data_IF_941886232364
#
_entry.id   IF_941886232364
#
_cell.length_a   1.000
_cell.length_b   1.000
_cell.length_c   1.000
_cell.angle_alpha   90.00
_cell.angle_beta   90.00
_cell.angle_gamma   90.00
#
_symmetry.space_group_name_H-M   'P 1'
#
loop_
_entity.id
_entity.type
_entity.pdbx_description
1 polymer ?
#
# COMPACT_ATOMS: atom_id res chain seq x y z
N UNK A 1 13.17 5.84 13.13
CA UNK A 1 13.86 5.62 11.72
C UNK A 1 13.01 4.64 11.14
N UNK A 2 12.91 4.62 9.57
CA UNK A 2 12.19 3.37 9.00
C UNK A 2 13.35 3.18 7.91
N UNK A 3 13.91 2.02 8.27
CA UNK A 3 14.83 1.89 7.02
C UNK A 3 14.02 -0.14 6.29
N UNK A 4 14.20 0.57 5.17
CA UNK A 4 13.44 -0.69 4.11
C UNK A 4 14.52 -1.29 3.06
N UNK A 5 14.57 -2.31 2.90
CA UNK A 5 15.40 -3.12 1.59
C UNK A 5 14.95 -3.97 1.31
N UNK A 6 13.94 -3.72 -0.13
CA UNK A 6 13.91 -5.20 -0.90
C UNK A 6 14.82 -5.91 -1.87
N UNK A 7 14.75 -6.78 -1.14
CA UNK A 7 15.52 -7.98 -1.55
C UNK A 7 15.04 -8.86 -2.99
N UNK A 8 15.74 -8.54 -4.07
CA UNK A 8 15.44 -8.27 -5.36
C UNK A 8 16.39 -8.56 -6.58
N UNK A 9 16.67 -9.55 -6.96
CA UNK A 9 17.38 -9.24 -8.21
C UNK A 9 17.36 -9.04 -9.68
N UNK A 10 16.14 -8.45 -9.77
CA UNK A 10 15.44 -7.63 -10.67
C UNK A 10 14.85 -6.37 -10.95
N UNK A 11 14.83 -5.70 -9.79
CA UNK A 11 14.27 -4.56 -9.35
C UNK A 11 15.49 -3.52 -9.04
N UNK A 12 15.62 -2.42 -9.46
CA UNK A 12 15.72 -1.30 -9.02
C UNK A 12 15.51 -0.17 -8.16
N UNK A 13 16.35 0.37 -7.26
CA UNK A 13 15.87 1.21 -6.10
C UNK A 13 15.72 2.24 -7.00
N UNK A 14 14.41 3.04 -6.97
CA UNK A 14 14.39 4.40 -7.79
C UNK A 14 13.68 4.89 -6.20
N UNK A 15 13.93 6.66 -6.24
CA UNK A 15 12.86 7.50 -5.82
C UNK A 15 11.69 8.19 -6.68
N UNK A 16 10.81 7.26 -6.76
CA UNK A 16 8.99 7.82 -7.13
C UNK A 16 8.55 9.04 -6.37
N UNK A 17 8.43 10.16 -7.58
CA UNK A 17 7.71 11.32 -6.45
C UNK A 17 6.50 10.93 -7.22
N UNK A 18 5.63 11.18 -6.05
CA UNK A 18 3.77 11.39 -6.52
C UNK A 18 3.22 13.00 -5.88
N UNK A 19 3.45 13.97 -6.50
CA UNK A 19 2.46 15.19 -6.42
C UNK A 19 1.28 15.06 -5.60
N UNK A 20 1.11 15.78 -4.63
CA UNK A 20 -0.74 15.73 -4.05
C UNK A 20 -1.42 16.08 -5.54
N UNK A 21 -2.85 15.87 -5.38
CA UNK A 21 -3.51 16.35 -6.48
C UNK A 21 -4.86 15.68 -5.78
N UNK A 22 -5.70 16.92 -6.53
CA UNK A 22 -7.11 16.62 -6.45
C UNK A 22 -7.88 15.95 -7.70
N UNK A 23 -8.94 15.17 -7.53
CA UNK A 23 -9.36 14.10 -8.42
C UNK A 23 -11.20 14.41 -8.57
N UNK A 24 -11.59 14.52 -9.66
CA UNK A 24 -12.95 14.84 -9.85
C UNK A 24 -14.03 13.49 -9.68
N UNK A 25 -15.26 13.78 -9.58
CA UNK A 25 -15.78 13.02 -8.44
C UNK A 25 -16.04 11.54 -9.71
N UNK A 26 -15.85 10.51 -9.25
CA UNK A 26 -16.37 9.79 -10.26
C UNK A 26 -14.84 8.91 -10.73
N UNK A 27 -13.74 9.54 -10.28
CA UNK A 27 -12.19 9.27 -10.63
C UNK A 27 -11.95 7.61 -10.49
N UNK A 28 -11.60 6.99 -10.97
CA UNK A 28 -11.11 5.85 -10.63
C UNK A 28 -9.12 5.67 -10.63
N UNK A 29 -9.01 4.62 -9.98
CA UNK A 29 -7.36 4.37 -9.89
C UNK A 29 -7.28 2.74 -10.30
N UNK A 30 -6.48 2.59 -11.61
CA UNK A 30 -6.24 1.20 -12.13
C UNK A 30 -5.06 0.27 -10.84
N UNK A 31 -5.50 -0.66 -10.63
CA UNK A 31 -4.29 -1.24 -9.54
C UNK A 31 -3.70 -2.38 -10.29
N UNK A 32 -2.47 -2.36 -9.90
CA UNK A 32 -1.40 -3.86 -11.04
C UNK A 32 -0.66 -4.22 -9.76
N UNK A 33 -0.36 -5.47 -10.36
CA UNK A 33 -0.20 -6.64 -9.45
C UNK A 33 1.64 -5.85 -10.08
N UNK A 34 2.35 -6.18 -8.41
CA UNK A 34 3.25 -5.03 -8.18
C UNK A 34 4.71 -6.34 -8.89
N UNK A 35 4.45 -7.59 -8.74
CA UNK A 35 5.65 -8.41 -9.84
C UNK A 35 5.44 -8.46 -10.98
N UNK A 36 4.20 -8.67 -11.62
CA UNK A 36 3.77 -8.80 -13.14
C UNK A 36 3.80 -7.58 -14.01
N UNK A 37 3.45 -6.66 -13.03
CA UNK A 37 2.80 -5.24 -13.87
C UNK A 37 1.31 -5.38 -14.32
N UNK A 38 0.48 -6.83 -14.13
CA UNK A 38 -0.54 -7.28 -14.52
C UNK A 38 -1.84 -6.43 -13.77
N UNK A 39 -3.02 -5.73 -14.85
CA UNK A 39 -4.01 -4.80 -14.08
C UNK A 39 -5.13 -5.86 -13.35
N UNK A 40 -5.30 -5.92 -12.09
CA UNK A 40 -5.80 -6.49 -11.09
C UNK A 40 -7.14 -6.18 -11.06
N UNK A 41 -7.62 -4.31 -11.30
CA UNK A 41 -8.79 -4.13 -10.81
C UNK A 41 -8.64 -2.00 -11.36
N UNK A 42 -9.57 -2.08 -10.91
CA UNK A 42 -10.09 -0.91 -10.83
C UNK A 42 -10.97 -0.25 -9.20
N UNK A 43 -10.79 0.70 -8.48
CA UNK A 43 -11.16 1.50 -7.20
C UNK A 43 -11.52 2.63 -7.17
N UNK A 44 -12.37 3.06 -6.72
CA UNK A 44 -12.37 4.51 -6.87
C UNK A 44 -11.92 5.34 -5.93
N UNK A 45 -11.12 6.61 -6.94
CA UNK A 45 -9.90 7.29 -6.29
C UNK A 45 -11.10 8.35 -5.28
N UNK A 46 -10.26 8.59 -3.92
CA UNK A 46 -10.30 9.75 -3.02
C UNK A 46 -10.56 11.15 -3.33
N UNK A 47 -11.47 11.88 -3.73
CA UNK A 47 -10.91 13.36 -3.96
C UNK A 47 -9.84 14.54 -4.05
N UNK A 48 -8.74 13.63 -2.73
CA UNK A 48 -7.40 14.50 -2.75
C UNK A 48 -6.43 13.34 -2.28
N UNK A 49 -5.82 13.64 -2.71
CA UNK A 49 -4.52 12.60 -2.08
C UNK A 49 -3.10 13.25 -2.37
N UNK A 50 -2.14 12.72 -0.95
CA UNK A 50 -0.88 13.42 -0.50
C UNK A 50 0.12 13.23 -1.42
N UNK A 51 0.63 14.21 -1.04
CA UNK A 51 2.25 13.75 -2.12
C UNK A 51 3.11 12.73 -1.42
N UNK A 52 3.42 11.50 -2.28
CA UNK A 52 3.97 10.40 -1.84
C UNK A 52 5.64 10.68 -2.58
N UNK A 53 6.41 10.47 -1.74
CA UNK A 53 7.73 9.95 -2.18
C UNK A 53 8.80 8.86 -1.51
N UNK A 54 8.93 8.28 -2.55
CA UNK A 54 9.22 6.68 -2.03
C UNK A 54 8.52 6.09 -1.14
N UNK A 55 8.25 5.90 -0.25
CA UNK A 55 7.55 5.29 1.23
C UNK A 55 7.43 5.88 1.85
N UNK A 56 7.37 7.36 1.87
CA UNK A 56 7.00 8.17 3.16
C UNK A 56 6.30 9.58 2.11
N UNK A 57 5.10 9.69 2.75
CA UNK A 57 4.10 11.18 2.63
C UNK A 57 4.63 12.04 3.06
N UNK A 58 3.94 13.31 2.87
CA UNK A 58 4.45 14.74 3.13
C UNK A 58 3.65 15.30 4.78
N UNK A 59 3.19 13.95 5.08
CA UNK A 59 2.89 14.40 6.65
C UNK A 59 3.40 13.25 7.57
N UNK A 60 4.54 12.84 6.66
CA UNK A 60 5.48 11.93 7.56
C UNK A 60 5.24 10.89 8.01
N UNK A 61 4.21 10.23 7.11
CA UNK A 61 3.98 8.52 7.17
C UNK A 61 4.64 7.71 6.42
N UNK A 62 5.28 7.03 7.10
CA UNK A 62 6.42 6.14 6.52
C UNK A 62 5.64 4.14 6.87
N UNK A 63 5.71 3.93 5.42
CA UNK A 63 5.26 2.56 4.95
C UNK A 63 6.49 1.45 4.55
N UNK A 64 6.96 0.74 5.32
CA UNK A 64 7.66 -0.44 5.22
C UNK A 64 7.46 -1.79 5.22
N UNK A 65 7.83 -2.66 4.22
CA UNK A 65 7.09 -4.28 4.18
C UNK A 65 8.31 -5.15 4.52
N UNK A 66 7.69 -6.43 4.78
CA UNK A 66 8.39 -7.78 4.64
C UNK A 66 7.36 -8.79 4.15
N UNK A 67 7.57 -9.46 2.86
CA UNK A 67 6.61 -10.31 2.31
C UNK A 67 6.80 -12.10 3.15
N UNK A 68 6.39 -12.82 3.64
CA UNK A 68 6.40 -13.83 4.10
C UNK A 68 4.90 -14.54 3.20
N UNK A 69 5.26 -16.29 3.50
CA UNK A 69 4.72 -17.41 2.30
C UNK A 69 3.22 -17.11 2.98
N UNK A 70 2.89 -17.38 3.91
CA UNK A 70 1.65 -17.57 4.66
C UNK A 70 1.33 -19.07 4.43
N UNK A 71 -0.13 -19.74 4.09
CA UNK A 71 -0.78 -20.52 4.09
C UNK A 71 -1.52 -20.08 2.43
N UNK A 72 -1.38 -20.85 1.73
CA UNK A 72 -1.37 -20.87 -0.05
C UNK A 72 -3.22 -21.07 0.04
N UNK A 73 -3.78 -21.75 1.32
CA UNK A 73 -5.44 -21.60 1.14
C UNK A 73 -6.04 -20.61 2.06
N UNK A 74 -5.69 -19.94 2.42
CA UNK A 74 -5.98 -18.66 2.94
C UNK A 74 -5.78 -17.38 1.40
N UNK A 75 -5.50 -17.82 0.51
CA UNK A 75 -4.92 -16.77 -0.36
C UNK A 75 -6.38 -16.38 -1.20
N UNK A 76 -6.80 -15.27 -1.29
CA UNK A 76 -7.85 -14.82 -2.09
C UNK A 76 -7.77 -14.85 -3.47
N UNK A 77 -8.27 -15.43 -4.03
CA UNK A 77 -7.64 -15.34 -5.54
C UNK A 77 -9.03 -14.62 -6.33
N UNK A 78 -9.95 -13.44 -5.81
CA UNK A 78 -10.23 -12.58 -5.97
C UNK A 78 -10.62 -11.55 -5.84
N UNK A 79 -8.89 -10.90 -4.38
CA UNK A 79 -8.63 -9.83 -4.36
C UNK A 79 -7.64 -9.48 -5.49
N UNK A 80 -8.18 -8.08 -5.59
CA UNK A 80 -7.94 -6.64 -6.55
C UNK A 80 -6.31 -6.21 -5.84
N UNK A 81 -6.29 -6.29 -4.99
CA UNK A 81 -5.58 -5.27 -3.97
C UNK A 81 -4.20 -5.78 -3.32
N UNK A 82 -2.97 -5.38 -4.30
CA UNK A 82 -1.60 -6.39 -3.53
C UNK A 82 -1.35 -5.18 -2.86
N UNK A 83 0.17 -6.21 -1.78
CA UNK A 83 0.55 -5.38 -0.80
C UNK A 83 1.44 -4.22 -1.18
N UNK A 84 1.85 -3.75 -2.36
CA UNK A 84 2.34 -2.66 -2.96
C UNK A 84 1.19 -1.70 -3.28
N UNK A 85 0.04 -1.98 -3.77
CA UNK A 85 -1.06 -0.96 -4.23
C UNK A 85 -1.51 -0.29 -2.76
N UNK A 86 -1.80 -1.08 -1.30
CA UNK A 86 -1.75 -0.67 -0.07
C UNK A 86 -0.77 0.04 0.57
N UNK A 87 0.36 -0.25 0.39
CA UNK A 87 1.28 1.08 0.79
C UNK A 87 1.02 2.73 0.11
N UNK A 88 0.82 2.02 -1.17
CA UNK A 88 0.98 3.66 -2.15
C UNK A 88 -0.56 4.22 -1.70
N UNK A 89 -2.11 3.60 -1.90
CA UNK A 89 -2.94 4.20 -1.10
C UNK A 89 -3.35 4.34 0.13
N UNK A 90 -2.06 3.98 0.59
CA UNK A 90 -2.26 4.49 2.20
C UNK A 90 -1.56 5.79 2.72
N UNK A 91 -0.41 5.67 1.90
CA UNK A 91 0.53 6.93 1.67
C UNK A 91 -0.23 7.83 1.09
N UNK A 92 -1.19 7.86 0.22
CA UNK A 92 -1.84 8.90 -0.19
C UNK A 92 -3.07 9.66 0.11
N UNK A 93 -3.89 8.55 1.18
CA UNK A 93 -4.77 8.61 1.77
C UNK A 93 -4.92 9.27 3.47
N UNK A 94 -3.90 8.52 4.45
CA UNK A 94 -3.56 8.47 5.50
C UNK A 94 -2.65 9.85 6.42
N UNK A 95 -2.56 10.78 6.77
CA UNK A 95 -2.30 11.43 7.58
C UNK A 95 -1.25 11.17 8.79
N UNK A 96 -1.89 10.15 9.37
CA UNK A 96 -1.20 9.69 10.57
C UNK A 96 -0.92 8.22 10.19
N UNK A 97 0.03 7.41 11.48
CA UNK A 97 -0.12 6.13 11.34
C UNK A 97 -1.49 5.37 11.32
N UNK A 98 -2.18 5.76 12.51
CA UNK A 98 -3.52 5.00 12.49
C UNK A 98 -4.47 5.00 11.16
N UNK A 99 -4.25 5.74 10.72
CA UNK A 99 -5.29 6.23 9.43
C UNK A 99 -4.22 5.59 8.82
N UNK A 100 -3.72 5.10 8.35
CA UNK A 100 -2.50 4.22 7.30
C UNK A 100 -3.18 3.16 7.45
N UNK A 101 -3.18 2.37 8.67
CA UNK A 101 -3.73 1.18 9.07
C UNK A 101 -5.66 1.25 9.31
N UNK A 102 -5.81 2.05 9.07
CA UNK A 102 -7.40 2.01 8.86
C UNK A 102 -7.70 2.14 7.50
N UNK A 103 -7.15 2.78 6.59
CA UNK A 103 -7.10 2.41 5.23
C UNK A 103 -6.73 1.45 4.80
N UNK A 104 -5.62 0.83 4.78
CA UNK A 104 -5.16 -0.45 4.65
C UNK A 104 -6.15 -1.55 5.16
N UNK A 105 -6.98 -1.94 5.90
CA UNK A 105 -8.21 -2.16 6.52
C UNK A 105 -9.39 -2.34 5.77
N UNK A 106 -9.88 -0.91 5.20
CA UNK A 106 -10.74 -0.83 4.62
C UNK A 106 -11.09 -1.11 3.32
N UNK A 107 -9.29 -1.42 2.71
CA UNK A 107 -9.11 -1.55 1.35
C UNK A 107 -9.33 -3.35 0.92
N UNK A 108 -8.73 -4.09 2.18
CA UNK A 108 -8.65 -5.79 2.05
C UNK A 108 -10.26 -6.02 2.47
N UNK A 109 -11.05 -5.19 2.90
CA UNK A 109 -12.30 -6.08 3.44
C UNK A 109 -13.06 -5.38 2.18
N UNK A 110 -12.87 -4.25 1.22
CA UNK A 110 -13.80 -4.28 0.28
C UNK A 110 -13.49 -4.63 -1.28
N UNK A 111 -12.07 -4.84 -1.29
CA UNK A 111 -11.36 -5.26 -2.42
C UNK A 111 -10.67 -6.41 -2.49
N UNK A 112 -10.35 -7.02 -1.32
CA UNK A 112 -9.92 -8.42 -1.15
C UNK A 112 -8.52 -8.16 -0.87
N UNK A 113 -7.27 -9.44 -0.41
CA UNK A 113 -6.12 -9.26 -0.84
C UNK A 113 -5.52 -10.03 -1.56
N UNK A 114 -4.86 -9.18 -3.20
CA UNK A 114 -4.22 -9.86 -4.23
C UNK A 114 -3.25 -11.08 -3.73
N UNK A 115 -2.01 -10.83 -2.76
CA UNK A 115 -0.89 -11.62 -2.24
C UNK A 115 -0.93 -12.51 -1.39
N UNK A 116 0.49 -12.69 -0.63
CA UNK A 116 0.63 -13.66 0.36
C UNK A 116 0.86 -12.94 1.35
N UNK A 117 1.01 -13.70 3.05
CA UNK A 117 0.92 -12.90 4.03
C UNK A 117 2.23 -11.97 4.04
N UNK A 118 1.78 -10.90 4.47
CA UNK A 118 2.43 -9.35 4.78
C UNK A 118 2.83 -8.48 5.95
N UNK A 119 3.42 -8.14 6.47
CA UNK A 119 4.04 -7.37 7.44
C UNK A 119 4.13 -6.07 7.37
N UNK A 120 3.43 -5.01 7.72
CA UNK A 120 3.75 -3.94 7.54
C UNK A 120 4.59 -3.16 8.69
N UNK A 121 5.29 -2.08 8.30
CA UNK A 121 6.00 -1.38 9.53
C UNK A 121 5.54 -0.15 9.11
N UNK A 122 4.50 0.53 9.83
CA UNK A 122 4.20 1.88 9.71
C UNK A 122 4.04 2.87 10.94
N UNK A 123 4.73 3.96 10.45
CA UNK A 123 5.13 4.51 11.40
C UNK A 123 4.79 6.16 10.95
N UNK A 124 4.66 7.24 11.85
CA UNK A 124 4.80 9.00 11.95
C UNK A 124 5.65 9.10 12.79
N UNK A 125 5.53 10.82 12.85
CA UNK A 125 6.31 11.41 13.81
C UNK A 125 6.27 10.97 15.41
N UNK A 126 4.73 10.70 15.54
CA UNK A 126 4.87 9.80 17.57
C UNK A 126 4.52 8.58 17.40
N UNK A 127 3.86 8.46 16.61
CA UNK A 127 4.18 6.49 17.00
C UNK A 127 4.38 5.39 15.88
N UNK A 128 4.91 4.31 16.36
CA UNK A 128 5.31 2.75 15.20
C UNK A 128 4.22 1.91 15.13
N UNK A 129 3.38 0.98 14.32
CA UNK A 129 2.88 -0.13 13.97
C UNK A 129 3.58 -1.18 13.50
N UNK A 130 3.26 -2.05 14.07
CA UNK A 130 3.16 -3.28 12.67
C UNK A 130 2.03 -4.13 12.86
N UNK A 131 1.75 -4.15 11.45
CA UNK A 131 0.34 -4.90 10.87
C UNK A 131 0.53 -5.82 10.22
N UNK A 132 -0.19 -6.86 10.36
CA UNK A 132 -0.04 -7.87 9.50
C UNK A 132 -1.05 -8.73 8.88
N UNK A 133 -1.17 -9.06 7.59
CA UNK A 133 -2.01 -9.81 7.06
C UNK A 133 -1.34 -10.63 6.21
N UNK A 134 -2.71 -12.12 7.15
CA UNK A 134 -2.20 -13.55 7.04
C UNK A 134 -3.67 -13.88 5.83
N UNK A 135 -2.76 -14.32 4.24
CA UNK A 135 -3.46 -14.86 3.53
C UNK A 135 -2.94 -15.75 2.79
#
# INVERSE_FOLDING_TARGET
>A
MVSYAADSHIRYGELYWRPAADWPEGSMVTLYDRGTARPLGEIPQVPHTYQVIGFMNEHQVAIGETTFDGRPELQDSTGIVDYGSLMFLALQRAGTAREAIKVIADLVEQFGYASTGESFSIGDPNEVWIMEIIG
#
